data_IF_903412600205
#
_entry.id   IF_903412600205
#
_cell.length_a   1.000
_cell.length_b   1.000
_cell.length_c   1.000
_cell.angle_alpha   90.00
_cell.angle_beta   90.00
_cell.angle_gamma   90.00
#
_symmetry.space_group_name_H-M   'P 1'
#
loop_
_entity.id
_entity.type
_entity.pdbx_description
1 polymer ?
#
# COMPACT_ATOMS: atom_id res chain seq x y z
N UNK A 1 10.16 -17.24 24.64
CA UNK A 1 11.65 -16.54 24.75
C UNK A 1 11.66 -16.02 22.82
N UNK A 2 10.61 -15.44 22.57
CA UNK A 2 10.27 -14.57 21.26
C UNK A 2 9.27 -13.61 21.15
N UNK A 3 8.94 -13.13 22.37
CA UNK A 3 7.98 -11.77 22.20
C UNK A 3 9.44 -10.51 22.63
N UNK A 4 10.52 -10.93 22.93
CA UNK A 4 11.23 -9.76 22.90
C UNK A 4 11.96 -9.03 21.57
N UNK A 5 11.94 -10.53 20.72
CA UNK A 5 12.51 -9.81 19.20
C UNK A 5 11.01 -8.81 18.49
N UNK A 6 10.39 -8.69 18.75
CA UNK A 6 8.92 -8.07 18.05
C UNK A 6 8.91 -7.02 18.61
N UNK A 7 8.84 -6.31 20.12
CA UNK A 7 8.76 -5.18 20.81
C UNK A 7 9.51 -4.08 20.09
N UNK A 8 10.39 -4.65 19.52
CA UNK A 8 11.72 -3.42 19.56
C UNK A 8 11.97 -2.91 17.46
N UNK A 9 11.17 -3.81 17.06
CA UNK A 9 11.80 -3.03 15.21
C UNK A 9 10.50 -3.08 14.94
N UNK A 10 8.94 -3.35 15.15
CA UNK A 10 8.17 -3.11 14.25
C UNK A 10 7.34 -1.90 13.77
N UNK A 11 7.87 -0.93 15.15
CA UNK A 11 6.93 0.40 15.54
C UNK A 11 7.22 1.64 15.33
N UNK A 12 8.87 1.34 14.49
CA UNK A 12 9.15 2.98 14.32
C UNK A 12 9.33 2.94 12.48
N UNK A 13 9.12 1.92 11.89
CA UNK A 13 9.27 2.56 10.32
C UNK A 13 8.37 2.58 9.48
N UNK A 14 7.17 3.23 9.86
CA UNK A 14 6.32 3.97 8.91
C UNK A 14 5.56 4.85 9.86
N UNK A 15 6.56 5.69 10.05
CA UNK A 15 6.08 7.38 10.43
C UNK A 15 5.87 7.84 9.15
N UNK A 16 4.40 8.16 8.38
CA UNK A 16 4.49 8.68 7.66
C UNK A 16 4.22 10.39 8.06
N UNK A 17 5.46 11.14 7.84
CA UNK A 17 5.62 12.46 8.01
C UNK A 17 4.28 13.18 6.75
N UNK A 18 3.62 13.36 7.53
CA UNK A 18 2.69 14.59 6.99
C UNK A 18 2.98 15.80 7.77
N UNK A 19 3.85 16.92 7.74
CA UNK A 19 3.97 17.42 7.93
C UNK A 19 3.10 18.91 7.77
N UNK A 20 2.35 19.09 8.66
CA UNK A 20 1.23 19.98 8.21
C UNK A 20 1.96 21.55 8.30
N UNK A 21 2.03 22.24 7.09
CA UNK A 21 2.84 23.50 6.62
C UNK A 21 1.80 24.67 7.19
N UNK A 22 2.61 25.11 8.68
CA UNK A 22 2.15 26.73 8.87
C UNK A 22 1.92 27.10 8.24
N UNK A 23 0.02 28.10 7.93
CA UNK A 23 -0.02 28.81 7.06
C UNK A 23 1.33 30.27 7.58
N UNK A 24 1.83 31.01 6.80
CA UNK A 24 2.74 32.05 7.19
C UNK A 24 1.98 33.22 6.06
N UNK A 25 1.05 33.96 6.04
CA UNK A 25 0.26 34.85 5.16
C UNK A 25 1.32 36.00 4.84
N UNK A 26 0.97 36.22 2.96
CA UNK A 26 1.66 37.37 2.66
C UNK A 26 1.21 37.28 1.40
N UNK A 27 0.35 38.58 1.56
CA UNK A 27 -0.20 38.76 -0.15
C UNK A 27 0.81 39.07 -1.30
N UNK A 28 0.27 38.69 -2.51
CA UNK A 28 0.50 39.26 -3.90
C UNK A 28 -0.83 38.33 -4.86
N UNK A 29 -1.23 39.40 -5.89
CA UNK A 29 -1.68 39.04 -6.79
C UNK A 29 -1.85 38.24 -8.16
N UNK A 30 -2.41 37.38 -8.38
CA UNK A 30 -2.86 37.15 -10.24
C UNK A 30 -2.32 36.04 -10.45
N UNK A 31 -2.26 34.88 -10.36
CA UNK A 31 -2.43 34.04 -11.56
C UNK A 31 -2.90 32.80 -10.84
N UNK A 32 -4.03 32.24 -11.32
CA UNK A 32 -4.40 30.65 -11.47
C UNK A 32 -3.91 29.72 -12.03
N UNK A 33 -2.65 29.64 -11.62
CA UNK A 33 -1.37 28.38 -12.17
C UNK A 33 -2.13 27.24 -11.21
N UNK A 34 -2.65 26.88 -11.95
CA UNK A 34 -2.16 25.04 -11.92
C UNK A 34 -1.44 24.31 -10.93
N UNK A 35 -1.66 24.51 -9.39
CA UNK A 35 -1.11 23.88 -7.95
C UNK A 35 -1.96 22.72 -8.32
N UNK A 36 -1.65 21.50 -9.06
CA UNK A 36 -1.58 20.45 -8.94
C UNK A 36 -1.58 20.28 -7.23
N UNK A 37 -2.21 19.94 -6.60
CA UNK A 37 -2.19 19.65 -5.02
C UNK A 37 -0.97 18.40 -4.48
N UNK A 38 0.03 18.52 -3.93
CA UNK A 38 1.04 17.13 -3.65
C UNK A 38 0.61 16.21 -3.20
N UNK A 39 -0.43 15.74 -3.10
CA UNK A 39 -1.17 14.65 -3.22
C UNK A 39 -1.95 14.10 -4.55
N UNK A 40 -2.16 14.83 -5.15
CA UNK A 40 -2.53 14.19 -6.43
C UNK A 40 -1.43 13.89 -7.46
N UNK A 41 -0.66 14.75 -7.19
CA UNK A 41 0.87 14.12 -7.80
C UNK A 41 1.53 12.83 -7.29
N UNK A 42 1.36 13.26 -6.08
CA UNK A 42 1.76 11.24 -5.18
C UNK A 42 1.14 10.05 -6.42
N UNK A 43 -0.31 10.46 -6.41
CA UNK A 43 -1.32 9.66 -6.48
C UNK A 43 -1.16 9.16 -8.25
N UNK A 44 -0.72 9.82 -8.99
CA UNK A 44 -0.48 9.85 -10.22
C UNK A 44 1.12 9.04 -10.54
N UNK A 45 1.84 9.78 -9.74
CA UNK A 45 3.37 8.76 -9.28
C UNK A 45 3.33 7.36 -9.27
N UNK A 46 2.80 7.29 -7.90
CA UNK A 46 2.17 5.89 -7.87
C UNK A 46 1.60 4.55 -8.48
N UNK A 47 0.60 5.42 -9.60
CA UNK A 47 -0.48 5.12 -10.47
C UNK A 47 0.42 4.74 -11.58
N UNK A 48 1.57 5.38 -12.35
CA UNK A 48 2.33 5.17 -13.28
C UNK A 48 3.61 4.26 -12.62
N UNK A 49 4.10 3.94 -11.48
CA UNK A 49 4.61 3.32 -10.94
C UNK A 49 3.95 1.59 -11.11
N UNK A 50 3.25 1.67 -10.34
CA UNK A 50 1.86 -0.02 -10.13
C UNK A 50 2.39 -0.08 -12.26
N UNK A 51 1.83 0.53 -12.97
CA UNK A 51 1.54 0.36 -14.36
C UNK A 51 2.87 -0.24 -14.91
N UNK A 52 4.02 0.11 -14.17
CA UNK A 52 4.95 -0.59 -14.82
C UNK A 52 5.76 -2.07 -14.79
N UNK A 53 4.67 -2.59 -13.15
CA UNK A 53 5.44 -3.52 -12.48
C UNK A 53 4.54 -5.23 -13.13
N UNK A 54 5.18 -5.49 -13.03
CA UNK A 54 4.42 -7.37 -14.30
C UNK A 54 3.65 -7.87 -12.85
N UNK A 55 4.12 -7.59 -11.58
CA UNK A 55 2.72 -8.76 -11.00
C UNK A 55 2.51 -7.37 -9.60
N UNK A 56 1.14 -7.16 -9.19
CA UNK A 56 1.37 -6.42 -8.01
C UNK A 56 0.26 -7.72 -6.79
N UNK A 57 1.04 -8.47 -6.06
CA UNK A 57 0.37 -8.69 -4.77
C UNK A 57 -0.40 -7.84 -3.80
N UNK A 58 -2.62 -8.69 -3.82
CA UNK A 58 -3.76 -8.02 -3.64
C UNK A 58 -4.23 -9.05 -2.16
N UNK A 59 -5.01 -8.83 -1.64
CA UNK A 59 -5.48 -9.47 -0.58
C UNK A 59 -7.27 -9.34 -1.28
N UNK A 60 -7.39 -10.25 -1.60
CA UNK A 60 -9.23 -10.12 -1.76
C UNK A 60 -10.36 -10.94 -0.80
N UNK A 61 -11.02 -10.09 -0.33
CA UNK A 61 -11.78 -10.44 0.92
C UNK A 61 -13.32 -10.67 0.33
N UNK A 62 -13.45 -12.08 0.26
CA UNK A 62 -14.84 -12.39 -0.08
C UNK A 62 -16.18 -13.04 1.18
N UNK A 63 -17.02 -11.98 1.71
CA UNK A 63 -18.02 -12.61 2.71
C UNK A 63 -16.68 -13.37 3.68
N UNK A 64 -16.60 -14.43 4.44
CA UNK A 64 -15.86 -14.88 5.51
C UNK A 64 -14.52 -15.38 4.75
N UNK A 65 -14.22 -15.16 3.35
CA UNK A 65 -13.01 -16.31 2.68
C UNK A 65 -12.22 -14.99 2.29
N UNK A 66 -11.04 -15.21 2.35
CA UNK A 66 -9.51 -14.31 2.04
C UNK A 66 -8.99 -14.99 1.33
N UNK A 67 -8.27 -14.35 0.05
CA UNK A 67 -7.77 -14.70 -0.86
C UNK A 67 -6.56 -13.80 -0.96
N UNK A 68 -5.22 -14.56 -1.16
CA UNK A 68 -3.84 -14.15 -2.11
C UNK A 68 -4.41 -14.10 -3.34
N UNK A 69 -4.16 -13.20 -4.04
CA UNK A 69 -4.20 -12.98 -5.57
C UNK A 69 -3.19 -12.00 -6.08
N UNK A 70 -2.98 -13.00 -7.40
CA UNK A 70 -2.10 -12.14 -8.48
C UNK A 70 -2.53 -11.21 -9.50
N UNK A 71 -2.05 -9.86 -9.45
CA UNK A 71 -2.81 -8.71 -10.30
C UNK A 71 -1.41 -8.23 -10.78
N UNK A 72 -1.77 -7.39 -11.54
CA UNK A 72 -0.97 -6.33 -12.59
C UNK A 72 -2.10 -5.08 -12.77
N UNK A 73 -1.23 -3.88 -13.28
CA UNK A 73 -2.07 -2.89 -13.49
C UNK A 73 -2.30 -2.55 -15.09
N UNK A 74 -2.58 -2.34 -15.85
CA UNK A 74 -3.04 -2.37 -17.21
C UNK A 74 -4.29 -0.83 -17.69
N UNK A 75 -3.34 0.20 -17.75
CA UNK A 75 -4.31 1.47 -17.66
C UNK A 75 -4.95 1.68 -16.08
N UNK A 76 -6.14 2.41 -16.33
CA UNK A 76 -6.90 2.21 -15.05
C UNK A 76 -7.72 0.71 -14.04
N UNK A 77 -7.64 0.10 -15.20
CA UNK A 77 -7.73 -1.50 -14.83
C UNK A 77 -6.88 -2.23 -14.33
N UNK A 78 -7.42 -3.27 -12.89
CA UNK A 78 -6.82 -3.85 -12.19
C UNK A 78 -7.06 -5.34 -13.22
N UNK A 79 -6.35 -6.29 -13.40
CA UNK A 79 -6.61 -7.37 -14.01
C UNK A 79 -6.49 -8.52 -12.95
N UNK A 80 -6.69 -9.55 -12.88
CA UNK A 80 -6.62 -10.70 -11.67
C UNK A 80 -6.61 -11.75 -12.66
N UNK A 81 -5.20 -12.40 -12.31
CA UNK A 81 -4.51 -13.19 -13.11
C UNK A 81 -4.57 -14.26 -12.18
N UNK A 82 -4.64 -15.06 -10.85
CA UNK A 82 -4.90 -15.91 -9.88
C UNK A 82 -5.23 -15.72 -8.63
N UNK A 83 -5.96 -16.42 -7.88
CA UNK A 83 -6.09 -16.55 -6.87
C UNK A 83 -5.76 -17.62 -6.06
N UNK A 84 -6.04 -18.01 -4.64
CA UNK A 84 -5.66 -18.47 -3.76
C UNK A 84 -6.07 -17.87 -2.48
N UNK A 85 -6.85 -19.33 -2.02
CA UNK A 85 -7.66 -19.29 -0.46
C UNK A 85 -6.79 -19.85 0.43
N UNK A 86 -6.65 -18.39 1.26
CA UNK A 86 -5.11 -18.45 2.64
C UNK A 86 -6.13 -18.40 4.01
N UNK A 87 -7.06 -18.28 4.12
CA UNK A 87 -7.99 -17.57 5.15
C UNK A 87 -9.35 -17.46 5.09
N UNK A 88 -9.74 -17.53 6.43
CA UNK A 88 -11.14 -16.83 6.62
C UNK A 88 -10.81 -15.65 7.44
N UNK A 89 -12.46 -15.17 8.11
CA UNK A 89 -12.28 -14.25 9.08
C UNK A 89 -12.03 -14.40 10.55
N UNK A 90 -11.95 -15.94 10.48
CA UNK A 90 -11.71 -16.73 11.82
C UNK A 90 -10.03 -16.86 12.15
N UNK A 91 -9.52 -16.50 10.96
CA UNK A 91 -8.02 -17.07 10.93
C UNK A 91 -7.25 -15.95 11.53
N UNK A 92 -6.24 -16.33 11.93
CA UNK A 92 -5.58 -15.42 12.01
C UNK A 92 -4.24 -15.25 11.31
N UNK A 93 -4.02 -14.80 10.43
CA UNK A 93 -2.88 -14.92 8.80
C UNK A 93 -2.24 -14.33 9.46
N UNK A 94 -1.00 -14.73 9.74
CA UNK A 94 0.28 -13.69 9.31
C UNK A 94 1.07 -13.63 7.84
N UNK A 95 1.34 -12.70 6.93
CA UNK A 95 2.82 -13.13 5.93
C UNK A 95 3.84 -12.27 5.98
N UNK A 96 4.24 -13.46 6.10
CA UNK A 96 5.96 -12.88 6.09
C UNK A 96 6.33 -13.29 5.60
N UNK A 97 7.26 -11.82 4.62
CA UNK A 97 8.43 -11.45 3.39
C UNK A 97 9.26 -11.99 4.21
N UNK A 98 10.00 -12.90 3.81
CA UNK A 98 11.27 -13.70 4.03
C UNK A 98 11.74 -13.84 2.69
N UNK A 99 13.01 -13.20 2.61
CA UNK A 99 14.09 -12.95 1.08
C UNK A 99 13.71 -14.39 0.65
N UNK A 100 12.47 -14.81 -0.61
CA UNK A 100 12.90 -15.71 -1.23
C UNK A 100 11.24 -16.68 -0.82
N UNK A 101 10.50 -17.13 0.38
CA UNK A 101 9.69 -18.37 0.75
C UNK A 101 8.81 -17.31 1.47
N UNK A 102 7.69 -17.66 0.97
CA UNK A 102 6.16 -17.60 1.76
C UNK A 102 5.91 -18.95 2.46
N UNK A 103 6.37 -18.47 4.17
CA UNK A 103 5.75 -19.47 4.73
C UNK A 103 4.22 -19.28 5.50
N UNK A 104 3.19 -20.20 5.35
CA UNK A 104 2.20 -20.27 6.05
C UNK A 104 2.55 -21.34 7.52
N UNK A 105 1.45 -20.28 8.79
CA UNK A 105 1.47 -21.60 10.19
C UNK A 105 0.13 -21.24 10.31
#
# INVERSE_FOLDING_TARGET
>A
MWSQLLEGRLLQKYSIDTTPSEDGGGGGEGANDGSVSSAERAVAESDRLLGTLPYIPAILIRGHSWYLAATSRQGDKTILWREYAFGTTQSVVVMLVSSGTILYL
#
